data_IF_025411785706
#
_entry.id   IF_025411785706
#
_cell.length_a   1.000
_cell.length_b   1.000
_cell.length_c   1.000
_cell.angle_alpha   90.00
_cell.angle_beta   90.00
_cell.angle_gamma   90.00
#
_symmetry.space_group_name_H-M   'P 1'
#
loop_
_entity.id
_entity.type
_entity.pdbx_description
1 polymer ?
#
# COMPACT_ATOMS: atom_id res chain seq x y z
N UNK A 1 7.85 -3.57 -4.18
CA UNK A 1 6.22 -3.70 -4.67
C UNK A 1 5.93 -2.24 -3.98
N UNK A 2 5.60 -1.11 -4.28
CA UNK A 2 4.91 -0.31 -3.78
C UNK A 2 3.64 0.02 -4.07
N UNK A 3 2.71 -0.38 -2.88
CA UNK A 3 1.38 -0.49 -3.28
C UNK A 3 0.18 1.44 -3.29
N UNK A 4 1.41 2.07 -3.38
CA UNK A 4 0.94 3.56 -3.86
C UNK A 4 1.25 3.36 -4.94
N UNK A 5 1.36 2.83 -5.58
CA UNK A 5 1.86 2.90 -7.53
C UNK A 5 1.14 1.67 -8.16
N UNK A 6 0.52 1.73 -8.59
CA UNK A 6 -1.24 1.02 -9.19
C UNK A 6 0.03 0.14 -10.19
N UNK A 7 1.20 0.77 -11.07
CA UNK A 7 1.83 -0.09 -11.65
C UNK A 7 3.19 -1.38 -11.42
N UNK A 8 3.42 -0.81 -10.25
CA UNK A 8 4.00 -1.55 -8.86
C UNK A 8 3.19 -3.17 -8.92
N UNK A 9 1.83 -2.66 -8.12
CA UNK A 9 1.14 -3.81 -8.10
C UNK A 9 0.84 -4.77 -9.14
N UNK A 10 0.59 -3.90 -10.32
CA UNK A 10 0.58 -5.10 -11.67
C UNK A 10 1.38 -5.60 -12.12
N UNK A 11 2.66 -5.23 -12.11
CA UNK A 11 3.69 -5.84 -12.23
C UNK A 11 4.06 -6.91 -11.31
N UNK A 12 3.61 -6.99 -9.85
CA UNK A 12 3.91 -7.88 -8.77
C UNK A 12 3.09 -9.10 -9.00
N UNK A 13 1.85 -8.75 -9.57
CA UNK A 13 0.63 -9.89 -9.92
C UNK A 13 0.94 -10.51 -11.13
N UNK A 14 1.74 -9.87 -12.15
CA UNK A 14 1.81 -10.32 -13.18
C UNK A 14 3.01 -10.93 -13.29
N UNK A 15 4.21 -10.97 -12.12
CA UNK A 15 4.82 -12.03 -11.81
C UNK A 15 4.83 -13.24 -11.00
N UNK A 16 3.75 -13.14 -11.01
CA UNK A 16 2.75 -14.58 -9.97
C UNK A 16 2.23 -15.16 -10.74
N UNK A 17 1.80 -14.90 -12.00
CA UNK A 17 1.07 -15.72 -12.77
C UNK A 17 1.58 -17.48 -13.45
N UNK A 18 2.56 -17.35 -13.51
CA UNK A 18 3.73 -18.40 -13.77
C UNK A 18 3.61 -19.53 -12.54
N UNK A 19 3.90 -19.09 -11.56
CA UNK A 19 3.32 -19.77 -10.09
C UNK A 19 2.07 -20.37 -9.80
N UNK A 20 1.03 -19.18 -9.82
CA UNK A 20 -0.13 -19.59 -9.51
C UNK A 20 -1.22 -19.42 -10.71
N UNK A 21 -2.28 -19.87 -10.85
CA UNK A 21 -3.26 -19.56 -11.40
C UNK A 21 -4.53 -18.48 -10.75
N UNK A 22 -4.42 -18.71 -9.35
CA UNK A 22 -5.59 -18.16 -8.74
C UNK A 22 -4.53 -17.81 -6.85
N UNK A 23 -5.71 -16.44 -6.48
CA UNK A 23 -5.22 -16.31 -5.18
C UNK A 23 -6.36 -16.45 -4.22
N UNK A 24 -6.27 -16.90 -3.12
CA UNK A 24 -7.58 -17.15 -2.31
C UNK A 24 -7.63 -16.16 -0.94
N UNK A 25 -6.55 -15.64 -0.91
CA UNK A 25 -6.39 -14.37 0.09
C UNK A 25 -5.46 -13.57 -0.32
N UNK A 26 -5.65 -12.07 -0.13
CA UNK A 26 -5.08 -10.96 -0.44
C UNK A 26 -4.50 -10.10 1.40
N UNK A 27 -3.32 -10.87 1.89
CA UNK A 27 -3.10 -9.66 2.96
C UNK A 27 -2.57 -8.59 2.83
N UNK A 28 -3.26 -7.16 3.08
CA UNK A 28 -2.85 -5.64 2.53
C UNK A 28 -2.14 -5.14 4.42
N UNK A 29 -0.82 -5.73 4.33
CA UNK A 29 -0.05 -5.49 5.66
C UNK A 29 0.84 -4.50 5.41
N UNK A 30 0.67 -3.80 4.35
CA UNK A 30 1.77 -2.74 4.07
C UNK A 30 0.86 -1.50 5.11
N UNK A 31 1.85 -0.89 6.05
CA UNK A 31 1.48 0.41 6.93
C UNK A 31 2.59 1.06 7.32
N UNK A 32 2.28 2.53 7.50
CA UNK A 32 3.58 3.54 8.16
C UNK A 32 2.82 3.92 9.64
N UNK A 33 3.50 4.08 10.48
CA UNK A 33 3.20 4.85 11.67
C UNK A 33 3.77 6.38 11.85
N UNK A 34 2.84 7.39 12.54
CA UNK A 34 3.53 8.77 12.83
C UNK A 34 3.11 8.86 13.74
N UNK A 35 3.92 9.11 14.92
CA UNK A 35 4.16 9.81 16.08
C UNK A 35 4.24 11.20 16.64
N UNK A 36 3.37 11.72 17.13
CA UNK A 36 3.25 12.59 17.45
C UNK A 36 2.08 13.38 17.73
N UNK A 37 1.63 14.84 18.33
CA UNK A 37 0.32 15.40 18.08
C UNK A 37 -0.19 15.48 16.81
N UNK A 38 -1.49 15.81 16.45
CA UNK A 38 -2.34 15.63 15.40
C UNK A 38 -1.72 17.45 14.07
N UNK A 39 -1.78 18.24 15.51
CA UNK A 39 -2.10 19.24 15.35
C UNK A 39 -0.25 19.92 14.79
N UNK A 40 0.74 19.25 15.35
CA UNK A 40 2.65 19.00 14.63
C UNK A 40 2.57 18.64 13.79
N UNK A 41 2.00 17.22 12.94
CA UNK A 41 2.32 16.91 11.79
C UNK A 41 2.13 17.51 10.89
N UNK A 42 3.03 17.12 9.96
CA UNK A 42 3.19 17.73 8.29
C UNK A 42 2.24 16.83 7.58
N UNK A 43 1.51 17.92 6.67
CA UNK A 43 0.25 17.20 5.91
C UNK A 43 1.16 16.43 5.18
N UNK A 44 2.35 16.39 4.59
CA UNK A 44 2.62 15.40 3.40
C UNK A 44 2.83 14.07 4.29
N UNK A 45 3.66 14.44 5.52
CA UNK A 45 4.06 13.12 6.04
C UNK A 45 2.51 12.13 6.73
N UNK A 46 1.17 12.81 6.92
CA UNK A 46 -0.09 12.71 7.25
C UNK A 46 -0.72 11.89 5.93
N UNK A 47 -0.53 12.60 4.65
CA UNK A 47 -0.69 12.03 3.26
C UNK A 47 0.01 10.55 2.85
N UNK A 48 1.24 10.49 3.00
CA UNK A 48 1.83 9.82 2.86
C UNK A 48 1.26 8.59 3.77
N UNK A 49 0.89 8.72 5.03
CA UNK A 49 0.58 7.41 5.97
C UNK A 49 -0.60 6.95 5.22
N UNK A 50 -1.89 8.16 5.18
CA UNK A 50 -3.04 7.59 4.41
C UNK A 50 -3.18 7.06 2.58
N UNK A 51 -2.17 7.33 2.14
CA UNK A 51 -1.42 6.73 0.80
C UNK A 51 -1.33 5.27 1.02
N UNK A 52 -0.69 4.85 2.17
CA UNK A 52 -0.03 3.71 2.27
C UNK A 52 -1.07 3.05 3.52
N UNK A 53 -1.84 3.71 3.99
CA UNK A 53 -2.41 2.75 4.91
C UNK A 53 -4.18 2.47 4.74
N UNK A 54 -4.38 3.62 3.68
CA UNK A 54 -6.04 3.30 3.23
C UNK A 54 -6.43 3.73 1.68
N UNK A 55 -6.04 4.53 1.28
CA UNK A 55 -5.63 4.25 -0.44
C UNK A 55 -5.30 3.55 -0.97
N UNK A 56 -4.32 3.22 -0.66
CA UNK A 56 -3.31 1.62 -1.34
C UNK A 56 -3.89 0.29 -1.12
N UNK A 57 -4.91 0.35 -0.30
CA UNK A 57 -5.77 -0.85 0.27
C UNK A 57 -6.79 -1.09 -1.44
N UNK A 58 -7.17 0.37 -2.00
CA UNK A 58 -8.37 0.24 -2.73
C UNK A 58 -7.99 0.42 -4.26
N UNK A 59 -6.68 0.57 -4.61
CA UNK A 59 -5.77 0.37 -5.92
C UNK A 59 -5.55 -0.82 -6.45
#
# INVERSE_FOLDING_TARGET
MDITIETSIKDCVASLSPLTSSMDTLINNAGISIEGSAEETNADLARKQFETNFWGLST
#
